data_IF_963004707220
#
_entry.id   IF_963004707220
#
_cell.length_a   1.000
_cell.length_b   1.000
_cell.length_c   1.000
_cell.angle_alpha   90.00
_cell.angle_beta   90.00
_cell.angle_gamma   90.00
#
_symmetry.space_group_name_H-M   'P 1'
#
loop_
_entity.id
_entity.type
_entity.pdbx_description
1 polymer ?
#
# COMPACT_ATOMS: atom_id res chain seq x y z
N UNK A 1 13.43 -1.61 10.07
CA UNK A 1 13.42 -0.05 10.21
C UNK A 1 13.19 -0.14 11.96
N UNK A 2 13.92 0.60 12.95
CA UNK A 2 13.90 0.84 14.02
C UNK A 2 12.88 1.94 14.61
N UNK A 3 12.56 1.66 15.62
CA UNK A 3 12.10 3.09 16.73
C UNK A 3 10.95 3.66 15.56
N UNK A 4 9.67 2.90 15.57
CA UNK A 4 8.28 3.47 15.06
C UNK A 4 6.99 4.20 15.32
N UNK A 5 7.80 4.28 17.00
CA UNK A 5 7.19 5.07 17.62
C UNK A 5 7.63 6.75 17.89
N UNK A 6 8.81 6.77 17.34
CA UNK A 6 9.41 8.56 17.89
C UNK A 6 8.51 9.38 17.01
N UNK A 7 7.48 9.18 15.91
CA UNK A 7 7.72 10.15 15.00
C UNK A 7 5.81 10.68 15.63
N UNK A 8 5.49 11.64 16.07
CA UNK A 8 4.59 11.93 16.52
C UNK A 8 3.03 11.42 15.95
N UNK A 9 2.03 11.05 16.40
CA UNK A 9 0.94 10.55 15.80
C UNK A 9 0.39 11.85 14.72
N UNK A 10 0.10 11.07 13.51
CA UNK A 10 -0.38 12.26 12.89
C UNK A 10 -1.81 11.89 13.27
N UNK A 11 -2.80 13.34 12.74
CA UNK A 11 -4.17 13.50 12.45
C UNK A 11 -5.02 12.22 11.94
N UNK A 12 -4.76 11.82 10.78
CA UNK A 12 -5.53 10.94 10.41
C UNK A 12 -5.00 9.42 10.92
N UNK A 13 -3.72 8.77 11.00
CA UNK A 13 -3.02 8.05 11.30
C UNK A 13 -3.94 7.74 13.06
N UNK A 14 -4.34 8.48 14.08
CA UNK A 14 -5.51 8.49 14.68
C UNK A 14 -6.54 7.36 14.88
N UNK A 15 -7.35 7.96 13.87
CA UNK A 15 -8.24 7.43 13.12
C UNK A 15 -7.69 6.46 12.90
N UNK A 16 -7.44 6.13 12.20
CA UNK A 16 -7.23 4.58 11.25
C UNK A 16 -6.14 3.74 12.42
N UNK A 17 -5.58 3.90 13.20
CA UNK A 17 -5.49 2.82 14.38
C UNK A 17 -6.31 2.46 15.10
N UNK A 18 -7.39 2.88 15.14
CA UNK A 18 -8.75 2.39 16.09
C UNK A 18 -9.61 1.84 14.71
N UNK A 19 -9.84 1.64 13.70
CA UNK A 19 -10.14 1.02 12.45
C UNK A 19 -9.94 -0.69 13.14
N UNK A 20 -8.96 -1.35 13.36
CA UNK A 20 -9.43 -2.95 13.57
C UNK A 20 -10.09 -2.97 14.68
N UNK A 21 -10.44 -2.09 16.11
CA UNK A 21 -11.03 -2.91 17.14
C UNK A 21 -12.62 -2.22 16.61
N UNK A 22 -12.64 -0.92 15.99
CA UNK A 22 -14.02 -0.83 15.28
C UNK A 22 -14.37 -1.91 14.71
N UNK A 23 -13.56 -2.43 13.75
CA UNK A 23 -14.21 -3.59 12.99
C UNK A 23 -14.68 -4.95 13.49
N UNK A 24 -14.08 -5.17 14.31
CA UNK A 24 -14.28 -6.41 15.50
C UNK A 24 -14.30 -7.65 14.09
N UNK A 25 -15.00 -8.47 13.69
CA UNK A 25 -15.28 -9.53 13.14
C UNK A 25 -15.75 -9.57 11.63
N UNK A 26 -16.42 -7.96 11.59
CA UNK A 26 -17.01 -7.65 10.27
C UNK A 26 -16.08 -6.87 9.55
N UNK A 27 -15.82 -7.55 8.35
CA UNK A 27 -14.74 -7.10 7.42
C UNK A 27 -15.34 -6.17 6.54
N UNK A 28 -17.03 -5.82 6.44
CA UNK A 28 -17.56 -4.44 5.88
C UNK A 28 -17.74 -3.73 7.16
N UNK A 29 -17.85 -3.62 7.93
CA UNK A 29 -17.56 -2.39 9.46
C UNK A 29 -16.98 -1.31 8.19
N UNK A 30 -15.99 -0.89 8.08
CA UNK A 30 -15.72 0.27 7.29
C UNK A 30 -16.55 0.63 6.68
N UNK A 31 -17.52 0.31 5.88
CA UNK A 31 -18.85 0.93 5.10
C UNK A 31 -19.66 2.17 6.56
N UNK A 32 -19.55 1.61 7.75
CA UNK A 32 -19.50 1.96 8.63
C UNK A 32 -19.25 3.14 9.33
N UNK A 33 -17.83 2.80 9.43
CA UNK A 33 -16.99 4.28 9.61
C UNK A 33 -16.75 5.09 8.89
N UNK A 34 -16.72 6.66 9.44
CA UNK A 34 -16.97 7.76 8.55
C UNK A 34 -15.31 7.57 8.24
N UNK A 35 -15.52 8.44 7.30
CA UNK A 35 -13.91 7.97 6.31
C UNK A 35 -12.85 7.15 6.56
N UNK A 36 -12.95 5.70 6.44
CA UNK A 36 -12.46 4.65 6.62
C UNK A 36 -11.98 4.02 5.45
N UNK A 37 -10.97 3.63 4.66
CA UNK A 37 -10.58 3.37 3.53
C UNK A 37 -10.03 2.11 4.01
N UNK A 38 -10.88 1.29 2.69
CA UNK A 38 -10.89 -0.45 3.04
C UNK A 38 -10.15 -1.16 2.45
N UNK A 39 -9.20 -0.99 1.70
CA UNK A 39 -7.44 -1.62 1.98
C UNK A 39 -7.06 -1.02 2.78
N UNK A 40 -6.85 -0.26 3.20
CA UNK A 40 -5.76 0.66 4.93
C UNK A 40 -6.35 -0.29 5.84
N UNK A 41 -7.58 -0.38 6.06
CA UNK A 41 -8.21 -1.13 7.26
C UNK A 41 -8.12 -2.43 7.10
N UNK A 42 -8.46 -2.81 6.05
CA UNK A 42 -8.33 -4.56 5.95
C UNK A 42 -6.46 -4.77 5.82
N UNK A 43 -5.80 -4.04 6.04
CA UNK A 43 -4.46 -4.23 6.11
C UNK A 43 -4.33 -4.05 7.55
N UNK A 44 -5.01 -2.98 8.19
CA UNK A 44 -4.21 -2.88 9.71
C UNK A 44 -4.74 -3.80 10.11
N UNK A 45 -6.18 -4.45 10.01
CA UNK A 45 -6.72 -5.62 10.95
C UNK A 45 -6.07 -6.97 10.97
N UNK A 46 -5.11 -7.06 9.43
CA UNK A 46 -4.16 -8.73 9.59
C UNK A 46 -3.21 -8.07 10.30
N UNK A 47 -2.36 -7.24 10.80
CA UNK A 47 -1.47 -6.50 11.32
C UNK A 47 -1.47 -6.67 12.59
N UNK A 48 -3.08 -6.01 13.23
CA UNK A 48 -3.13 -5.89 14.53
C UNK A 48 -3.31 -7.00 15.05
N UNK A 49 -2.88 -8.63 14.62
CA UNK A 49 -2.90 -9.69 14.98
C UNK A 49 -1.73 -9.38 15.57
N UNK A 50 -0.71 -8.77 15.11
CA UNK A 50 0.77 -9.12 15.83
C UNK A 50 0.24 -8.55 17.70
N UNK A 51 0.90 -8.62 18.43
CA UNK A 51 1.06 -8.35 20.01
C UNK A 51 1.84 -7.06 20.49
N UNK A 52 1.52 -6.37 20.68
CA UNK A 52 2.38 -5.70 21.21
C UNK A 52 1.26 -3.72 21.29
N UNK A 53 2.05 -2.74 21.22
CA UNK A 53 1.62 -1.33 21.01
C UNK A 53 0.61 -1.34 19.66
N UNK A 54 -0.94 -0.97 19.83
CA UNK A 54 -1.51 -1.18 18.60
C UNK A 54 -1.34 -0.15 17.78
N UNK A 55 -0.47 1.44 17.86
CA UNK A 55 0.23 2.47 17.33
C UNK A 55 1.13 1.88 16.07
N UNK A 56 2.03 0.80 16.86
CA UNK A 56 3.26 0.42 16.47
C UNK A 56 2.76 -0.93 15.30
N UNK A 57 1.91 -1.59 15.41
CA UNK A 57 1.49 -2.72 14.56
C UNK A 57 0.62 -2.64 13.23
N UNK A 58 0.02 -1.32 13.84
CA UNK A 58 -0.93 -0.15 12.27
C UNK A 58 0.54 0.02 11.69
N UNK A 59 1.65 1.01 12.13
CA UNK A 59 2.67 1.04 11.07
C UNK A 59 3.48 -0.09 10.56
N UNK A 60 3.36 -0.64 10.99
CA UNK A 60 3.81 -1.86 10.12
C UNK A 60 2.79 -2.67 8.97
N UNK A 61 1.80 -1.99 8.76
CA UNK A 61 0.82 -2.69 7.78
C UNK A 61 1.51 -1.42 6.89
N UNK A 62 1.52 0.36 7.06
CA UNK A 62 2.27 0.85 6.12
C UNK A 62 3.74 0.46 5.82
N UNK A 63 4.55 0.18 6.56
CA UNK A 63 5.70 -0.48 6.23
C UNK A 63 5.74 -1.41 4.94
N UNK A 64 4.83 -2.24 5.51
CA UNK A 64 4.78 -3.45 4.50
C UNK A 64 4.26 -2.71 3.35
N UNK A 65 3.50 -1.88 2.90
CA UNK A 65 2.86 -1.39 1.95
C UNK A 65 3.50 -1.23 0.98
N UNK A 66 5.09 -0.19 2.49
CA UNK A 66 6.20 0.97 1.30
C UNK A 66 6.88 -0.68 0.78
N UNK A 67 7.11 -1.55 1.27
CA UNK A 67 8.25 -2.68 1.17
C UNK A 67 7.82 -3.20 -0.37
N UNK A 68 6.37 -3.23 -0.54
CA UNK A 68 5.77 -3.57 -1.37
C UNK A 68 5.79 -2.90 -2.79
N UNK A 69 5.92 -1.66 -1.86
CA UNK A 69 6.03 -0.36 -3.29
C UNK A 69 7.59 -0.45 -3.65
N UNK A 70 8.05 -1.32 -3.08
CA UNK A 70 9.93 -0.74 -3.13
C UNK A 70 10.12 -1.95 -4.26
N UNK A 71 9.45 -2.85 -4.15
CA UNK A 71 9.76 -4.58 -4.72
C UNK A 71 8.66 -4.11 -6.20
N UNK A 72 7.64 -3.43 -6.32
CA UNK A 72 6.81 -3.63 -7.46
C UNK A 72 7.87 -2.25 -8.19
N UNK A 73 8.18 -1.33 -8.05
CA UNK A 73 9.47 -0.43 -9.11
C UNK A 73 10.63 -1.46 -9.04
N UNK A 74 11.32 -1.68 -8.26
CA UNK A 74 12.40 -3.20 -8.78
C UNK A 74 11.82 -3.91 -9.70
N UNK A 75 11.18 -4.60 -9.92
CA UNK A 75 10.07 -5.21 -11.14
C UNK A 75 9.93 -4.56 -12.33
N UNK A 76 9.71 -3.19 -12.04
CA UNK A 76 9.42 -2.18 -13.34
C UNK A 76 10.58 -2.40 -13.76
N UNK A 77 11.54 -1.64 -13.18
CA UNK A 77 12.86 -1.00 -13.73
C UNK A 77 13.58 -2.76 -14.40
N UNK A 78 13.14 -3.52 -13.54
CA UNK A 78 13.85 -4.77 -14.54
C UNK A 78 12.94 -5.26 -15.54
N UNK A 79 12.09 -4.96 -15.43
CA UNK A 79 10.76 -5.33 -16.42
C UNK A 79 11.51 -4.32 -17.92
N UNK A 80 11.04 -3.39 -18.06
CA UNK A 80 11.49 -2.28 -19.05
C UNK A 80 12.87 -2.25 -19.22
N UNK A 81 13.82 -2.44 -18.86
CA UNK A 81 15.40 -2.36 -19.07
C UNK A 81 16.06 -3.82 -18.75
N UNK A 82 16.73 -3.53 -16.93
CA UNK A 82 17.12 -4.49 -16.67
C UNK A 82 17.59 -4.23 -15.01
N UNK A 83 18.05 -5.80 -15.00
CA UNK A 83 17.96 -5.64 -13.01
C UNK A 83 19.12 -4.33 -12.84
N UNK A 84 19.41 -3.87 -13.46
CA UNK A 84 20.56 -2.61 -12.52
C UNK A 84 19.50 -1.54 -12.49
N UNK A 85 18.82 -1.05 -13.64
CA UNK A 85 17.78 -0.10 -13.78
C UNK A 85 17.08 -0.46 -12.74
N UNK A 86 16.46 -1.29 -12.27
CA UNK A 86 15.24 -2.17 -10.97
C UNK A 86 16.35 -1.21 -9.76
N UNK A 87 17.24 -1.73 -9.45
CA UNK A 87 18.72 -1.48 -8.39
C UNK A 87 18.28 -0.56 -8.06
N UNK A 88 18.79 0.61 -9.17
CA UNK A 88 18.79 1.71 -8.96
C UNK A 88 17.37 2.65 -8.70
N UNK A 89 16.76 2.16 -9.15
CA UNK A 89 15.25 2.45 -9.39
C UNK A 89 14.63 2.42 -7.53
N UNK A 90 14.86 1.15 -7.32
CA UNK A 90 14.63 0.86 -5.99
C UNK A 90 14.97 1.48 -4.36
N UNK A 91 16.55 1.88 -4.74
CA UNK A 91 17.40 2.59 -3.40
C UNK A 91 17.05 4.39 -4.45
N UNK A 92 16.78 4.73 -5.32
CA UNK A 92 16.23 5.77 -5.51
C UNK A 92 14.72 6.01 -4.38
N UNK A 93 13.82 4.97 -4.69
CA UNK A 93 12.93 4.95 -3.73
C UNK A 93 12.89 5.03 -2.22
N UNK A 94 14.15 4.31 -1.74
CA UNK A 94 14.42 4.06 -0.16
C UNK A 94 15.05 5.58 0.07
N UNK A 95 15.46 6.45 -0.39
CA UNK A 95 16.63 7.26 -0.15
C UNK A 95 15.41 8.74 -0.35
N UNK A 96 14.57 8.58 -1.20
CA UNK A 96 13.74 9.47 -1.23
C UNK A 96 12.96 10.18 0.44
N UNK A 97 13.09 11.22 0.77
CA UNK A 97 12.48 11.63 1.79
C UNK A 97 11.18 11.81 1.90
N UNK A 98 10.24 11.66 0.84
CA UNK A 98 9.16 11.61 1.08
C UNK A 98 8.42 10.02 1.50
N UNK A 99 8.89 8.76 0.65
CA UNK A 99 8.52 7.83 0.91
C UNK A 99 9.49 7.36 2.63
N UNK A 100 10.50 7.73 3.01
CA UNK A 100 10.57 7.61 4.44
C UNK A 100 10.19 7.75 5.36
N UNK A 101 8.91 9.48 5.47
CA UNK A 101 7.98 9.86 6.10
C UNK A 101 6.80 9.68 5.95
N UNK A 102 6.19 8.97 4.45
CA UNK A 102 4.83 8.48 4.54
C UNK A 102 4.93 7.19 4.45
N UNK A 103 5.99 6.29 4.40
CA UNK A 103 5.94 4.46 4.41
C UNK A 103 5.78 4.05 6.15
N UNK A 104 6.39 5.38 6.80
CA UNK A 104 6.21 5.00 8.63
C UNK A 104 5.07 5.81 9.51
N UNK A 105 4.56 6.49 8.34
CA UNK A 105 3.15 6.83 9.06
C UNK A 105 1.95 5.44 8.81
N UNK A 106 0.54 5.60 8.82
CA UNK A 106 -0.26 5.11 8.62
C UNK A 106 -0.99 6.03 7.97
N UNK A 107 -0.79 5.93 6.51
CA UNK A 107 -1.46 6.62 5.60
C UNK A 107 -2.26 5.85 4.31
N UNK A 108 -3.29 6.76 3.91
CA UNK A 108 -4.14 5.91 2.97
C UNK A 108 -3.31 6.32 1.31
N UNK A 109 -2.11 7.21 1.55
CA UNK A 109 -2.03 7.08 0.12
C UNK A 109 -0.53 6.19 -0.27
N UNK A 110 -0.14 6.01 0.79
CA UNK A 110 1.26 4.27 0.80
C UNK A 110 0.62 3.21 0.14
N UNK A 111 -1.08 2.58 0.56
CA UNK A 111 -1.86 1.67 0.20
C UNK A 111 -2.03 2.11 -1.39
N UNK A 112 -2.60 3.12 -1.71
CA UNK A 112 -2.86 3.70 -3.03
C UNK A 112 -1.30 3.82 -4.34
N UNK A 113 -0.52 4.45 -3.41
CA UNK A 113 0.75 3.90 -4.48
C UNK A 113 1.01 2.95 -4.58
N UNK A 114 0.87 1.75 -3.42
CA UNK A 114 1.25 0.56 -3.86
C UNK A 114 -0.07 -0.05 -4.88
N UNK A 115 -0.81 0.20 -4.48
CA UNK A 115 -1.98 -0.50 -5.72
C UNK A 115 -1.57 0.01 -7.18
N UNK A 116 -1.42 1.36 -7.40
CA UNK A 116 -1.17 1.93 -8.53
C UNK A 116 0.57 1.83 -9.04
N UNK A 117 1.08 0.77 -8.61
CA UNK A 117 2.51 0.73 -8.82
C UNK A 117 2.24 -0.85 -9.31
N UNK A 118 1.58 -1.76 -9.16
CA UNK A 118 1.09 -2.78 -8.80
C UNK A 118 0.35 -3.06 -10.57
N UNK A 119 -0.10 -1.59 -10.71
CA UNK A 119 -1.68 -1.85 -11.88
C UNK A 119 -0.35 -1.64 -12.95
N UNK A 120 0.99 -0.60 -12.97
CA UNK A 120 1.34 -0.49 -14.09
C UNK A 120 2.31 -1.63 -14.08
N UNK A 121 2.36 -2.71 -13.07
CA UNK A 121 3.60 -3.41 -13.22
C UNK A 121 2.59 -4.94 -14.03
N UNK A 122 1.75 -4.89 -13.59
CA UNK A 122 0.53 -6.34 -14.43
C UNK A 122 0.42 -5.77 -15.85
N UNK A 123 -0.02 -3.93 -15.76
CA UNK A 123 -0.15 -3.78 -17.35
C UNK A 123 1.19 -3.94 -18.28
N UNK A 124 1.98 -3.90 -17.68
CA UNK A 124 3.83 -4.13 -18.49
C UNK A 124 3.61 -5.22 -18.78
N UNK A 125 3.45 -6.42 -18.03
CA UNK A 125 3.35 -7.70 -17.63
C UNK A 125 2.79 -8.59 -19.06
N UNK A 126 1.17 -7.35 -18.97
CA UNK A 126 0.06 -8.46 -20.06
C UNK A 126 0.75 -8.33 -21.47
N UNK A 127 0.86 -6.74 -21.73
CA UNK A 127 1.48 -6.77 -22.69
C UNK A 127 2.62 -7.37 -23.51
N UNK A 128 3.27 -7.89 -22.50
CA UNK A 128 4.34 -9.18 -22.49
C UNK A 128 3.62 -10.62 -23.13
N UNK A 129 2.78 -11.20 -22.70
CA UNK A 129 2.41 -11.84 -22.17
C UNK A 129 0.99 -12.13 -21.96
N UNK A 130 0.21 -12.60 -22.42
CA UNK A 130 -1.51 -12.60 -22.46
C UNK A 130 -1.72 -13.73 -21.94
N UNK A 131 -1.65 -12.81 -20.76
CA UNK A 131 -2.11 -14.20 -19.26
C UNK A 131 -3.51 -13.55 -18.42
N UNK A 132 -4.26 -14.35 -18.33
CA UNK A 132 -5.16 -14.31 -17.39
C UNK A 132 -5.03 -13.97 -16.09
N UNK A 133 -3.73 -14.16 -15.21
CA UNK A 133 -3.28 -13.90 -14.15
C UNK A 133 -2.96 -12.58 -14.27
N UNK A 134 -2.95 -12.12 -15.13
CA UNK A 134 -1.81 -10.48 -15.03
C UNK A 134 -3.21 -10.13 -15.22
N UNK A 135 -3.99 -10.34 -16.06
CA UNK A 135 -5.00 -9.30 -16.24
C UNK A 135 -6.28 -9.05 -14.81
N UNK A 136 -6.22 -10.47 -14.18
CA UNK A 136 -6.74 -10.22 -12.61
C UNK A 136 -6.15 -9.66 -11.75
N UNK A 137 -4.61 -9.72 -12.20
CA UNK A 137 -3.64 -9.07 -11.05
C UNK A 137 -3.75 -7.27 -11.25
N UNK A 138 -3.57 -7.08 -12.50
CA UNK A 138 -4.21 -5.70 -12.71
C UNK A 138 -5.68 -4.92 -12.34
N UNK A 139 -6.55 -5.65 -12.43
CA UNK A 139 -7.96 -5.62 -11.90
C UNK A 139 -8.23 -5.55 -10.84
N UNK A 140 -7.29 -6.49 -10.37
CA UNK A 140 -7.25 -6.36 -8.55
C UNK A 140 -6.56 -5.19 -7.71
N UNK A 141 -5.59 -5.00 -8.43
CA UNK A 141 -4.67 -3.27 -8.02
C UNK A 141 -5.48 -2.22 -8.35
N UNK A 142 -5.83 -2.17 -9.16
CA UNK A 142 -6.89 -0.98 -9.25
C UNK A 142 -8.64 -0.92 -8.85
N UNK A 143 -8.85 -2.08 -8.37
CA UNK A 143 -9.74 -2.09 -7.40
C UNK A 143 -9.46 -1.88 -5.73
N UNK A 144 -8.38 -2.19 -5.72
CA UNK A 144 -8.14 -1.96 -4.26
C UNK A 144 -7.39 -0.67 -4.38
N UNK A 145 -7.07 0.01 -5.08
CA UNK A 145 -6.81 1.27 -5.18
C UNK A 145 -7.69 2.25 -5.52
N UNK A 146 -8.77 2.09 -5.86
CA UNK A 146 -10.39 2.79 -5.88
C UNK A 146 -10.58 2.79 -4.12
N UNK A 147 -10.58 1.32 -3.41
CA UNK A 147 -11.19 1.33 -2.47
C UNK A 147 -10.20 2.08 -1.01
N UNK A 148 -8.46 2.40 -1.79
CA UNK A 148 -7.78 3.06 -1.12
C UNK A 148 -8.18 4.37 -0.89
N UNK A 149 -8.45 5.10 -1.97
CA UNK A 149 -9.10 6.78 -2.12
C UNK A 149 -9.58 7.00 -3.55
N UNK A 150 -10.27 7.76 -3.47
CA UNK A 150 -11.05 8.02 -5.06
C UNK A 150 -10.20 8.72 -6.39
N UNK A 151 -8.89 9.17 -5.65
CA UNK A 151 -7.89 9.04 -6.42
C UNK A 151 -7.61 8.22 -7.24
N UNK A 152 -7.74 7.10 -6.87
CA UNK A 152 -7.33 5.64 -7.61
C UNK A 152 -8.39 4.90 -8.78
N UNK A 153 -9.58 5.90 -8.91
CA UNK A 153 -10.16 5.59 -10.16
C UNK A 153 -9.28 6.10 -11.40
N UNK A 154 -8.26 7.07 -11.41
CA UNK A 154 -7.18 7.87 -12.34
C UNK A 154 -6.83 6.13 -13.24
N UNK A 155 -6.54 5.29 -12.19
CA UNK A 155 -6.00 4.06 -12.72
C UNK A 155 -7.09 3.00 -13.81
N UNK A 156 -8.23 2.96 -13.63
CA UNK A 156 -9.23 3.18 -14.89
C UNK A 156 -8.85 3.11 -16.29
N UNK A 157 -7.94 4.58 -16.20
CA UNK A 157 -7.72 5.40 -17.57
C UNK A 157 -6.32 4.67 -18.10
N UNK A 158 -5.99 3.83 -17.91
CA UNK A 158 -4.53 2.80 -18.14
C UNK A 158 -4.97 2.16 -18.60
#
# INVERSE_FOLDING_TARGET
MINLTLLPVFNDEAIYVQIPQAMGQDLFAPLQIRDSKFTLAWLTAVFSILPGDPLRSARWASVFAGGLSLLGIYLIGRQIYSRRVGTIAAMLYLISPLTLFHDRMLLADVTLNTCGIYTLLFSLLLMKRDCLADALGMGLSMGLGMLSKLPGAFFLSV
#
